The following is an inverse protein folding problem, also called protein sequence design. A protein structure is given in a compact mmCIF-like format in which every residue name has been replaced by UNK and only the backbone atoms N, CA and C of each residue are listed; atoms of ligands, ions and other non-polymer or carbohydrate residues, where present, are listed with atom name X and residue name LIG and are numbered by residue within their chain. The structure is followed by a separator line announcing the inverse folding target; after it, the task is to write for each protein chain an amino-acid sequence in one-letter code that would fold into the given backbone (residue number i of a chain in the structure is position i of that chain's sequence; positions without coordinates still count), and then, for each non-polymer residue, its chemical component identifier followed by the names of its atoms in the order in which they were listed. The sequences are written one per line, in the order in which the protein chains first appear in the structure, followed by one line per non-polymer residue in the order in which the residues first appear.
data_IF_695968953996
#
_entry.id   IF_695968953996
#
_cell.length_a   1.000
_cell.length_b   1.000
_cell.length_c   1.000
_cell.angle_alpha   90.00
_cell.angle_beta   90.00
_cell.angle_gamma   90.00
#
_symmetry.space_group_name_H-M   'P 1'
#
loop_
_entity.id
_entity.type
_entity.pdbx_description
1 polymer ?
#
# COMPACT_ATOMS: atom_id res chain seq x y z
N UNK A 1 4.05 -6.58 -36.50
CA UNK A 1 4.86 -5.77 -34.98
C UNK A 1 3.61 -6.00 -33.86
N UNK A 2 4.14 -7.21 -32.41
CA UNK A 2 3.21 -6.86 -31.84
C UNK A 2 3.59 -5.62 -30.66
N UNK A 3 2.31 -4.91 -30.94
CA UNK A 3 2.16 -3.38 -30.03
C UNK A 3 2.89 -3.68 -29.09
N UNK A 4 3.78 -3.27 -28.63
CA UNK A 4 4.78 -3.36 -27.09
C UNK A 4 3.56 -2.64 -25.98
N UNK A 5 2.79 -3.47 -25.14
CA UNK A 5 1.79 -3.03 -24.17
C UNK A 5 2.67 -2.19 -23.34
N UNK A 6 1.96 -0.51 -22.68
CA UNK A 6 2.64 -0.23 -21.96
C UNK A 6 2.95 -0.61 -20.58
N UNK A 7 4.12 -0.75 -19.98
CA UNK A 7 3.91 -1.29 -18.74
C UNK A 7 2.76 -0.85 -17.20
N UNK A 8 2.27 -1.26 -16.89
CA UNK A 8 0.90 -0.63 -15.73
C UNK A 8 1.85 0.29 -15.18
N UNK A 9 1.73 1.78 -14.70
CA UNK A 9 2.02 2.50 -13.63
C UNK A 9 1.16 2.48 -12.35
N UNK A 10 2.09 2.03 -11.36
CA UNK A 10 1.38 1.28 -9.67
C UNK A 10 1.90 2.38 -8.82
N UNK A 11 1.02 3.17 -8.27
CA UNK A 11 1.80 3.65 -6.88
C UNK A 11 1.47 3.04 -5.76
N UNK A 12 2.60 2.94 -5.18
CA UNK A 12 2.33 2.47 -3.75
C UNK A 12 1.86 3.02 -2.37
N UNK A 13 1.52 3.27 -1.87
CA UNK A 13 1.25 4.55 -1.26
C UNK A 13 0.84 4.00 0.62
N UNK A 14 1.60 4.20 1.08
CA UNK A 14 2.01 4.37 2.40
C UNK A 14 1.35 5.13 3.40
N UNK A 15 0.77 4.94 4.93
CA UNK A 15 0.30 6.10 5.80
C UNK A 15 1.03 7.19 6.39
N UNK A 16 2.83 7.24 5.34
CA UNK A 16 3.17 8.57 6.06
C UNK A 16 2.75 10.01 5.40
N UNK A 17 2.18 9.77 4.23
CA UNK A 17 1.63 10.76 3.95
C UNK A 17 0.29 11.44 4.64
N UNK A 18 -0.91 10.56 5.37
CA UNK A 18 -1.45 11.21 5.97
C UNK A 18 -0.78 11.57 7.26
N UNK A 19 0.21 10.79 7.61
CA UNK A 19 0.69 11.14 9.15
C UNK A 19 0.68 12.00 9.53
N UNK A 20 1.86 12.76 8.08
CA UNK A 20 2.21 14.14 7.88
C UNK A 20 1.04 15.43 7.82
N UNK A 21 -0.23 14.86 7.78
CA UNK A 21 -0.96 15.78 8.09
C UNK A 21 -2.20 15.43 9.77
N UNK A 22 -1.32 14.43 10.71
CA UNK A 22 -2.14 13.84 12.13
C UNK A 22 -2.56 12.59 12.21
N UNK A 23 -2.91 12.15 10.52
CA UNK A 23 -3.21 10.70 11.06
C UNK A 23 -3.06 9.77 11.66
N UNK A 24 -3.68 8.56 12.09
CA UNK A 24 -2.91 7.62 13.38
C UNK A 24 -1.84 6.92 13.18
N UNK A 25 -0.81 6.96 13.75
CA UNK A 25 0.45 6.29 13.39
C UNK A 25 0.39 4.44 13.99
N UNK A 26 1.37 3.81 13.52
CA UNK A 26 0.80 2.27 14.08
C UNK A 26 1.07 2.12 15.61
N UNK A 27 1.76 2.59 16.00
CA UNK A 27 2.31 3.41 17.60
C UNK A 27 0.47 3.50 18.21
N UNK A 28 0.07 4.01 17.68
CA UNK A 28 -1.49 4.33 18.58
C UNK A 28 -2.58 3.49 17.96
N UNK A 29 -2.19 2.91 16.80
CA UNK A 29 -2.94 1.68 16.33
C UNK A 29 -2.74 0.37 17.66
N UNK A 30 -1.57 0.03 17.78
CA UNK A 30 -0.99 -0.77 18.95
C UNK A 30 -1.66 -0.58 20.34
N UNK A 31 -1.46 1.02 20.69
CA UNK A 31 -2.15 1.59 22.02
C UNK A 31 -3.76 1.56 22.11
N UNK A 32 -4.22 1.59 21.29
CA UNK A 32 -5.72 1.31 21.04
C UNK A 32 -6.11 -0.38 21.45
N UNK A 33 -5.39 -1.04 20.08
CA UNK A 33 -5.70 -2.71 20.30
C UNK A 33 -5.38 -3.47 22.01
N UNK A 34 -4.80 -2.56 22.56
CA UNK A 34 -3.13 -3.11 23.76
C UNK A 34 -4.81 -3.38 24.96
N UNK A 35 -4.74 -4.51 25.56
CA UNK A 35 -5.62 -5.00 26.29
C UNK A 35 -4.50 -5.32 27.76
N UNK A 36 -3.03 -4.51 27.51
CA UNK A 36 -2.31 -4.63 28.73
C UNK A 36 -2.15 -3.21 28.84
N UNK A 37 -1.73 -2.72 29.95
CA UNK A 37 -1.01 -1.63 30.49
C UNK A 37 0.26 -0.97 31.13
N UNK A 38 0.91 -2.49 31.17
CA UNK A 38 2.11 -2.44 31.65
C UNK A 38 3.49 -2.27 30.56
N UNK A 39 3.08 -2.01 29.44
CA UNK A 39 3.99 -2.11 28.27
C UNK A 39 4.47 -0.33 27.95
N UNK A 40 5.46 -0.17 27.46
CA UNK A 40 5.88 0.97 26.52
C UNK A 40 5.20 1.57 25.91
N UNK A 41 5.88 3.29 25.61
CA UNK A 41 4.41 3.79 24.30
C UNK A 41 5.02 3.38 23.05
N UNK A 42 6.28 3.14 23.25
CA UNK A 42 7.19 2.22 21.83
C UNK A 42 7.58 1.00 22.41
N UNK A 43 6.98 0.18 21.25
CA UNK A 43 7.96 -1.22 20.94
C UNK A 43 8.98 -1.44 20.01
N UNK A 44 9.87 -2.01 20.77
CA UNK A 44 11.24 -2.25 19.76
C UNK A 44 11.29 -3.54 18.88
N UNK A 45 10.13 -4.33 19.18
CA UNK A 45 9.99 -5.61 18.41
C UNK A 45 9.56 -5.21 17.02
N UNK A 46 9.44 -6.23 16.03
CA UNK A 46 8.69 -6.21 14.74
C UNK A 46 7.39 -5.81 15.29
N UNK A 47 6.54 -4.59 13.77
CA UNK A 47 5.13 -4.65 14.11
C UNK A 47 4.20 -5.98 14.09
N UNK A 48 4.66 -6.96 12.93
CA UNK A 48 3.71 -8.14 13.17
C UNK A 48 3.57 -8.70 14.49
N UNK A 49 4.91 -8.94 15.70
CA UNK A 49 5.05 -9.32 16.70
C UNK A 49 3.86 -8.12 17.59
N UNK A 50 4.10 -6.74 17.67
CA UNK A 50 3.40 -5.90 18.00
C UNK A 50 2.11 -6.39 18.80
N UNK A 51 1.74 -6.60 17.69
CA UNK A 51 0.32 -7.21 18.09
C UNK A 51 -0.17 -8.20 18.84
N UNK A 52 0.31 -9.37 18.84
CA UNK A 52 0.43 -10.28 19.33
C UNK A 52 0.82 -9.59 21.00
N UNK A 53 1.74 -9.13 20.72
CA UNK A 53 2.10 -8.66 22.74
C UNK A 53 1.44 -7.65 23.23
N UNK A 54 0.69 -7.03 22.86
CA UNK A 54 -0.55 -6.05 22.85
C UNK A 54 -2.02 -6.78 23.23
N UNK A 55 -2.21 -7.84 22.48
CA UNK A 55 -3.49 -8.54 22.56
C UNK A 55 -3.04 -9.68 23.27
N UNK A 56 -2.18 -10.44 23.49
CA UNK A 56 -1.83 -11.70 24.50
C UNK A 56 -2.43 -12.90 23.12
N UNK A 57 -2.30 -12.48 22.16
CA UNK A 57 -2.95 -13.80 21.13
C UNK A 57 -3.05 -12.80 19.53
N UNK A 58 -3.85 -13.70 19.23
CA UNK A 58 -4.50 -13.29 17.96
C UNK A 58 -5.51 -12.14 17.93
N UNK A 59 -5.09 -11.53 16.69
CA UNK A 59 -6.02 -10.02 16.89
C UNK A 59 -7.14 -10.28 15.80
N UNK A 60 -8.26 -10.81 17.02
CA UNK A 60 -10.09 -10.88 16.40
C UNK A 60 -10.18 -9.78 15.40
N UNK A 61 -11.19 -10.28 14.76
CA UNK A 61 -12.53 -9.37 14.44
C UNK A 61 -13.09 -8.41 15.03
N UNK A 62 -13.71 -8.24 16.32
CA UNK A 62 -14.01 -7.70 17.42
C UNK A 62 -12.82 -6.61 17.02
N UNK A 63 -11.66 -6.61 17.62
CA UNK A 63 -10.66 -5.82 18.14
C UNK A 63 -9.86 -4.90 16.80
N UNK A 64 -10.09 -5.50 16.03
CA UNK A 64 -9.62 -5.07 14.18
C UNK A 64 -11.19 -4.16 14.05
N UNK A 65 -12.51 -4.14 14.55
CA UNK A 65 -13.44 -3.28 14.56
C UNK A 65 -12.95 -1.98 15.20
N UNK A 66 -12.75 -2.07 16.60
CA UNK A 66 -12.36 -0.98 17.41
C UNK A 66 -10.87 -0.24 16.49
N UNK A 67 -10.35 -0.82 15.78
CA UNK A 67 -9.17 -0.51 15.04
C UNK A 67 -9.75 0.55 14.07
N UNK A 68 -10.71 0.31 13.44
CA UNK A 68 -11.74 1.34 12.50
C UNK A 68 -12.51 2.85 13.24
N UNK A 69 -12.06 2.87 14.46
CA UNK A 69 -12.52 3.80 14.87
C UNK A 69 -11.12 5.06 14.96
N UNK A 70 -10.12 4.42 14.38
CA UNK A 70 -8.72 5.04 14.40
C UNK A 70 -8.97 5.87 12.96
N UNK A 71 -9.75 5.16 12.22
CA UNK A 71 -9.36 5.69 10.72
C UNK A 71 -10.83 6.51 10.09
N UNK A 72 -10.64 7.29 10.75
CA UNK A 72 -11.92 8.52 10.21
C UNK A 72 -11.12 9.28 8.53
N UNK A 73 -11.65 9.41 7.63
CA UNK A 73 -11.76 10.29 7.04
C UNK A 73 -10.50 11.29 6.61
N UNK A 74 -10.51 12.02 5.67
CA UNK A 74 -9.28 12.88 5.36
C UNK A 74 -10.54 14.25 5.69
N UNK A 75 -10.52 14.74 6.72
CA UNK A 75 -10.99 16.03 7.38
C UNK A 75 -10.31 17.33 7.23
N UNK A 76 -8.73 16.91 6.36
CA UNK A 76 -7.59 17.97 6.61
C UNK A 76 -8.28 18.35 4.92
N UNK A 77 -8.62 19.24 4.47
CA UNK A 77 -8.92 20.13 3.12
C UNK A 77 -7.22 20.28 2.54
N UNK A 78 -6.29 20.55 3.35
CA UNK A 78 -4.80 20.22 2.69
C UNK A 78 -4.19 19.10 2.23
N UNK A 79 -4.49 18.20 2.98
CA UNK A 79 -4.44 16.60 2.71
C UNK A 79 -5.50 16.22 1.83
N UNK A 80 -6.87 16.35 1.63
CA UNK A 80 -7.70 15.93 0.48
C UNK A 80 -6.64 16.97 -0.71
N UNK A 81 -7.00 18.05 -0.90
CA UNK A 81 -5.93 18.49 -2.46
C UNK A 81 -4.94 17.76 -2.49
N UNK A 82 -3.82 17.46 -1.38
CA UNK A 82 -2.87 16.45 -2.09
C UNK A 82 -2.85 14.96 -2.78
N UNK A 83 -4.16 14.83 -2.31
CA UNK A 83 -4.75 12.98 -2.70
C UNK A 83 -5.16 13.67 -3.83
N UNK A 84 -5.54 14.60 -4.33
CA UNK A 84 -6.66 15.20 -5.21
C UNK A 84 -5.62 15.21 -6.55
N UNK A 85 -3.86 15.68 -6.28
CA UNK A 85 -3.14 15.75 -7.59
C UNK A 85 -2.17 14.57 -7.82
N UNK A 86 -2.19 13.77 -6.54
CA UNK A 86 -2.28 12.29 -7.03
C UNK A 86 -3.26 11.23 -7.84
N UNK A 87 -4.38 11.80 -7.67
CA UNK A 87 -5.54 10.62 -8.33
C UNK A 87 -5.53 11.71 -9.99
N UNK A 88 -4.84 12.70 -10.09
CA UNK A 88 -4.81 13.50 -11.03
C UNK A 88 -3.55 12.99 -11.52
N UNK A 89 -2.87 12.42 -11.38
CA UNK A 89 -1.49 11.64 -12.18
C UNK A 89 -2.03 10.84 -13.13
N UNK A 90 -3.07 9.58 -12.75
CA UNK A 90 -3.65 8.53 -13.45
C UNK A 90 -2.74 7.36 -13.41
N UNK A 91 -2.39 7.33 -12.40
CA UNK A 91 -1.74 5.75 -12.15
C UNK A 91 -2.92 4.62 -12.64
N UNK A 92 -2.04 3.82 -13.26
CA UNK A 92 -3.09 2.31 -13.53
C UNK A 92 -3.45 2.09 -12.46
N UNK A 93 -2.98 1.91 -11.50
CA UNK A 93 -3.15 0.90 -9.95
C UNK A 93 -3.03 1.73 -8.70
N UNK A 94 -3.37 1.82 -8.17
CA UNK A 94 -3.18 2.47 -6.68
C UNK A 94 -3.06 1.32 -5.85
N UNK A 95 -1.85 0.93 -5.14
CA UNK A 95 -1.89 0.16 -3.91
C UNK A 95 -1.64 0.97 -2.77
N UNK A 96 -2.52 0.58 -1.86
CA UNK A 96 -2.30 1.12 -0.53
C UNK A 96 -2.56 0.27 0.56
N UNK A 97 -1.30 0.32 2.12
CA UNK A 97 -1.88 -0.75 2.85
C UNK A 97 -2.54 0.13 3.77
N UNK A 98 -2.82 1.47 4.10
CA UNK A 98 -3.96 1.95 4.35
C UNK A 98 -5.00 1.11 4.68
N UNK A 99 -5.55 1.43 6.30
CA UNK A 99 -7.12 0.36 6.17
C UNK A 99 -8.28 1.47 5.92
N UNK A 100 -8.34 3.22 6.10
CA UNK A 100 -8.88 3.79 5.94
C UNK A 100 -8.90 4.63 4.26
N UNK A 101 -9.80 5.19 3.78
CA UNK A 101 -10.53 5.70 2.64
C UNK A 101 -10.31 7.13 2.05
N UNK A 102 -8.74 7.84 2.18
CA UNK A 102 -8.69 8.90 2.46
C UNK A 102 -8.44 9.25 0.90
N UNK A 103 -8.06 8.20 -0.12
CA UNK A 103 -8.25 8.32 -1.53
C UNK A 103 -9.47 8.56 -2.26
N UNK A 104 -10.22 7.78 -1.77
CA UNK A 104 -11.65 7.39 -2.09
C UNK A 104 -12.25 8.88 -1.49
N UNK A 105 -11.99 8.94 -0.65
CA UNK A 105 -12.70 10.48 0.74
C UNK A 105 -12.83 12.00 -0.03
N UNK A 106 -11.53 12.18 -0.65
CA UNK A 106 -10.53 12.95 -1.90
C UNK A 106 -11.35 13.57 -2.38
N UNK A 107 -11.91 12.10 -3.49
CA UNK A 107 -12.74 11.69 -4.73
C UNK A 107 -13.75 12.05 -4.71
N UNK A 108 -14.29 11.76 -3.84
CA UNK A 108 -15.83 11.33 -3.51
C UNK A 108 -16.34 11.99 -1.90
N UNK A 109 -16.08 13.33 -1.84
CA UNK A 109 -16.42 14.23 -0.69
C UNK A 109 -18.15 14.05 -0.49
N UNK A 110 -18.48 13.91 0.63
CA UNK A 110 -19.90 13.14 0.77
C UNK A 110 -20.41 12.27 0.46
N UNK A 111 -19.75 11.55 0.09
CA UNK A 111 -20.27 10.12 -0.28
C UNK A 111 -19.98 9.03 0.81
N UNK A 112 -20.98 8.44 1.24
CA UNK A 112 -21.19 7.25 2.08
C UNK A 112 -19.86 6.22 1.40
N UNK A 113 -19.14 6.09 2.44
CA UNK A 113 -17.90 4.32 2.02
C UNK A 113 -18.58 3.37 1.93
N UNK A 114 -20.09 3.19 1.75
CA UNK A 114 -20.98 2.24 1.53
C UNK A 114 -21.10 2.34 -0.10
N UNK A 115 -21.24 3.08 -0.86
CA UNK A 115 -21.55 3.17 -2.23
C UNK A 115 -20.82 3.43 -3.25
N UNK A 116 -19.06 3.56 -2.29
CA UNK A 116 -17.63 3.24 -2.87
C UNK A 116 -17.73 1.71 -4.18
N UNK A 117 -17.77 2.29 -5.48
CA UNK A 117 -18.07 1.53 -6.88
C UNK A 117 -16.53 0.32 -6.39
N UNK A 118 -16.97 -1.09 -5.79
CA UNK A 118 -16.35 -2.19 -5.69
C UNK A 118 -16.14 -3.03 -7.13
N UNK A 119 -15.50 -3.28 -7.33
CA UNK A 119 -14.44 -3.51 -8.70
C UNK A 119 -14.33 -5.52 -8.28
N UNK A 120 -14.46 -6.14 -9.00
CA UNK A 120 -13.71 -7.49 -8.93
C UNK A 120 -13.36 -7.72 -10.08
N UNK A 121 -11.97 -8.32 -10.63
CA UNK A 121 -11.15 -8.34 -11.94
C UNK A 121 -12.05 -9.70 -12.48
N UNK A 122 -12.12 -10.83 -10.95
CA UNK A 122 -12.64 -12.26 -12.10
C UNK A 122 -13.65 -12.55 -11.50
N UNK A 123 -14.52 -12.58 -12.76
CA UNK A 123 -15.94 -13.41 -12.92
C UNK A 123 -15.28 -15.04 -12.46
N UNK A 124 -15.91 -15.66 -11.74
CA UNK A 124 -15.96 -17.21 -11.70
C UNK A 124 -15.21 -17.74 -12.31
N UNK A 125 -14.20 -18.64 -11.26
CA UNK A 125 -13.89 -19.49 -11.28
C UNK A 125 -14.20 -20.45 -9.66
N UNK A 126 -14.45 -21.31 -9.45
CA UNK A 126 -14.59 -22.12 -8.11
C UNK A 126 -13.77 -22.50 -7.49
N UNK A 127 -12.79 -22.19 -7.88
CA UNK A 127 -11.32 -22.21 -7.09
C UNK A 127 -10.93 -20.66 -6.59
N UNK A 128 -11.61 -19.73 -7.15
CA UNK A 128 -10.87 -18.60 -6.10
C UNK A 128 -12.00 -18.40 -4.75
N UNK A 129 -12.15 -19.23 -4.00
CA UNK A 129 -12.79 -19.72 -2.58
C UNK A 129 -12.81 -18.30 -1.86
N UNK A 130 -13.72 -18.25 -0.86
CA UNK A 130 -14.03 -17.49 -0.36
C UNK A 130 -12.88 -17.17 0.70
N UNK A 131 -11.17 -18.25 0.17
CA UNK A 131 -10.27 -17.25 1.69
C UNK A 131 -9.48 -16.65 0.62
N UNK A 132 -9.60 -16.50 -0.60
CA UNK A 132 -9.20 -15.46 -1.34
C UNK A 132 -9.73 -13.74 -1.35
N UNK A 133 -11.15 -14.02 -1.01
CA UNK A 133 -11.39 -12.92 -0.68
C UNK A 133 -11.29 -12.17 0.30
N UNK A 134 -10.73 -13.06 1.40
CA UNK A 134 -10.70 -12.40 2.57
C UNK A 134 -9.17 -11.16 2.23
N UNK A 135 -8.23 -11.52 1.50
CA UNK A 135 -6.94 -11.11 1.48
C UNK A 135 -7.10 -10.02 0.24
N UNK A 136 -8.35 -9.32 -0.06
CA UNK A 136 -8.49 -8.52 -1.04
C UNK A 136 -7.45 -8.31 -2.38
N UNK A 137 -7.38 -9.86 -2.93
CA UNK A 137 -6.23 -10.02 -3.85
C UNK A 137 -6.66 -9.53 -5.33
N UNK A 138 -7.63 -9.52 -5.63
CA UNK A 138 -8.90 -9.39 -6.86
C UNK A 138 -9.70 -8.22 -6.34
N UNK A 139 -10.46 -7.69 -5.89
CA UNK A 139 -11.20 -7.05 -5.30
C UNK A 139 -10.08 -5.54 -5.18
N UNK A 140 -10.85 -4.27 -5.96
CA UNK A 140 -10.46 -2.81 -5.63
C UNK A 140 -11.39 -1.72 -5.94
N UNK A 141 -11.58 -0.34 -5.36
CA UNK A 141 -12.37 0.43 -5.23
C UNK A 141 -11.80 1.36 -6.45
N UNK A 142 -12.75 1.51 -7.65
CA UNK A 142 -13.16 2.13 -8.72
C UNK A 142 -13.56 3.95 -7.91
N UNK A 143 -13.00 5.08 -8.60
CA UNK A 143 -12.85 6.09 -8.15
C UNK A 143 -12.51 6.85 -9.43
N UNK A 144 -13.10 7.88 -10.12
CA UNK A 144 -13.27 8.73 -11.53
C UNK A 144 -12.93 10.18 -10.83
N UNK A 145 -11.70 10.41 -11.24
CA UNK A 145 -10.83 11.87 -10.99
C UNK A 145 -10.88 12.88 -11.72
N UNK A 146 -10.89 14.20 -12.01
CA UNK A 146 -10.39 14.76 -13.40
C UNK A 146 -10.36 14.09 -14.86
N UNK A 147 -11.26 13.54 -14.87
CA UNK A 147 -11.35 12.40 -16.46
C UNK A 147 -10.63 11.27 -16.26
N UNK A 148 -9.90 11.04 -15.08
CA UNK A 148 -8.71 9.71 -14.92
C UNK A 148 -9.78 8.48 -13.92
N UNK A 149 -9.70 7.32 -14.46
CA UNK A 149 -10.33 5.96 -13.37
C UNK A 149 -9.07 5.71 -13.05
N UNK A 150 -9.46 5.38 -10.90
CA UNK A 150 -7.64 5.31 -10.17
C UNK A 150 -8.80 3.87 -9.95
N UNK A 151 -8.01 3.29 -9.68
CA UNK A 151 -7.98 1.49 -9.19
C UNK A 151 -7.30 1.48 -7.64
N UNK A 152 -8.14 1.66 -6.66
CA UNK A 152 -7.64 1.55 -5.62
C UNK A 152 -7.64 0.74 -5.07
N UNK A 153 -6.33 -0.36 -4.55
CA UNK A 153 -6.16 -1.53 -3.63
C UNK A 153 -5.66 -1.86 -2.20
N UNK A 154 -7.03 -2.04 -1.82
CA UNK A 154 -6.24 -2.09 0.24
C UNK A 154 -5.76 -3.26 0.26
N UNK A 155 -3.95 -3.61 0.30
CA UNK A 155 -3.50 -4.71 -0.25
C UNK A 155 -3.36 -5.51 1.36
N UNK A 156 -3.32 -4.16 2.37
CA UNK A 156 -3.52 -5.24 4.21
C UNK A 156 -4.60 -5.18 4.32
N UNK A 157 -5.60 -4.93 3.60
CA UNK A 157 -7.05 -4.54 3.88
C UNK A 157 -7.56 -3.52 4.30
N UNK A 158 -8.82 -3.57 4.25
CA UNK A 158 -9.68 -2.24 4.29
C UNK A 158 -10.70 -2.12 6.09
N UNK A 159 -11.34 -1.31 6.01
CA UNK A 159 -11.45 -0.50 7.37
C UNK A 159 -13.15 -1.54 7.11
N UNK A 160 -14.34 -1.11 6.01
CA UNK A 160 -15.11 -1.86 6.19
C UNK A 160 -15.35 -3.58 6.34
N UNK A 161 -14.60 -4.16 6.06
CA UNK A 161 -13.91 -5.23 5.91
C UNK A 161 -12.75 -5.86 6.92
N UNK A 162 -13.40 -5.55 8.16
CA UNK A 162 -12.03 -5.88 9.34
C UNK A 162 -11.58 -7.32 9.17
N UNK A 163 -12.26 -8.02 8.61
CA UNK A 163 -11.34 -9.89 8.57
C UNK A 163 -10.64 -9.79 7.50
N UNK A 164 -10.69 -8.75 6.66
CA UNK A 164 -9.48 -8.52 5.87
C UNK A 164 -8.47 -7.60 5.92
N UNK A 165 -8.30 -7.02 7.22
CA UNK A 165 -7.18 -6.43 7.93
C UNK A 165 -5.69 -7.57 8.58
N UNK A 166 -4.76 -7.22 7.61
CA UNK A 166 -3.38 -7.68 8.41
C UNK A 166 -2.77 -7.36 9.43
N UNK A 167 -3.18 -7.57 10.43
CA UNK A 167 -3.00 -7.30 11.65
C UNK A 167 -2.18 -8.31 12.09
N UNK A 168 -1.23 -8.19 12.84
CA UNK A 168 -0.47 -9.36 13.58
C UNK A 168 -0.07 -10.62 12.42
N UNK A 169 1.36 -11.29 13.07
CA UNK A 169 2.31 -11.87 12.42
C UNK A 169 1.33 -13.68 11.55
N UNK A 170 0.52 -13.82 12.13
CA UNK A 170 -0.44 -15.26 11.59
C UNK A 170 -1.15 -14.62 10.21
N UNK A 171 -1.29 -13.03 10.13
CA UNK A 171 -2.32 -12.63 9.06
C UNK A 171 -1.33 -12.54 7.65
N UNK A 172 0.08 -11.86 8.95
CA UNK A 172 1.41 -12.11 7.53
C UNK A 172 1.78 -13.37 7.06
N UNK A 173 1.80 -13.96 7.63
CA UNK A 173 2.30 -15.25 7.01
C UNK A 173 1.50 -16.33 6.65
N UNK A 174 -0.15 -16.08 6.44
CA UNK A 174 -1.29 -16.58 5.43
C UNK A 174 -0.54 -15.37 4.40
N UNK A 175 -0.74 -14.34 4.13
CA UNK A 175 -0.57 -13.47 3.12
C UNK A 175 0.60 -14.02 2.23
N UNK A 176 1.66 -13.89 2.95
CA UNK A 176 3.03 -14.58 2.34
C UNK A 176 2.52 -16.15 1.17
N UNK A 177 1.96 -16.99 2.29
CA UNK A 177 1.76 -18.33 1.54
C UNK A 177 0.74 -18.23 -0.01
N UNK A 178 -0.11 -17.22 0.13
CA UNK A 178 -1.30 -16.53 -0.96
C UNK A 178 -0.36 -16.17 -2.08
N UNK A 179 0.69 -15.34 -1.76
CA UNK A 179 1.34 -14.33 -2.57
C UNK A 179 2.21 -15.66 -3.29
N UNK A 180 2.67 -16.48 -2.35
CA UNK A 180 3.72 -17.43 -3.32
C UNK A 180 2.71 -18.78 -4.03
N UNK A 181 1.50 -18.76 -3.57
CA UNK A 181 0.69 -19.77 -3.81
C UNK A 181 -0.05 -19.00 -5.48
N UNK A 182 -0.21 -17.84 -5.83
CA UNK A 182 -0.81 -17.33 -6.76
C UNK A 182 0.13 -16.77 -7.80
N UNK A 183 1.25 -16.92 -7.45
CA UNK A 183 2.47 -16.03 -8.20
C UNK A 183 3.34 -17.46 -8.60
N UNK A 184 3.38 -18.62 -8.28
CA UNK A 184 3.50 -19.84 -8.90
C UNK A 184 3.38 -20.29 -9.47
N UNK A 185 1.27 -20.43 -9.31
CA UNK A 185 0.57 -20.94 -10.72
C UNK A 185 0.29 -20.31 -11.68
N UNK A 186 0.78 -18.50 -11.39
CA UNK A 186 0.50 -17.66 -12.71
C UNK A 186 2.02 -17.36 -12.57
N UNK A 187 3.33 -17.69 -13.15
CA UNK A 187 4.50 -17.42 -13.31
C UNK A 187 4.21 -16.04 -14.14
N UNK A 188 5.11 -15.55 -14.18
CA UNK A 188 5.58 -14.29 -14.83
C UNK A 188 5.72 -14.34 -16.29
N UNK A 189 5.07 -15.26 -16.67
CA UNK A 189 4.98 -15.69 -18.15
C UNK A 189 3.90 -15.97 -18.42
N UNK A 190 2.95 -15.85 -17.24
CA UNK A 190 1.30 -15.62 -17.48
C UNK A 190 1.30 -14.45 -17.94
N UNK A 191 1.63 -13.09 -17.24
CA UNK A 191 1.27 -11.84 -18.03
C UNK A 191 2.21 -11.21 -19.14
N UNK A 192 3.00 -11.98 -19.54
CA UNK A 192 3.67 -12.10 -20.87
C UNK A 192 3.53 -12.74 -21.59
N UNK A 193 2.46 -13.72 -21.67
CA UNK A 193 1.92 -14.69 -22.38
C UNK A 193 -0.04 -13.33 -22.85
N UNK A 194 -0.16 -13.46 -21.70
CA UNK A 194 -1.48 -12.86 -21.56
C UNK A 194 -2.06 -11.20 -21.06
N UNK A 195 -0.94 -10.15 -20.84
CA UNK A 195 -1.03 -9.22 -21.03
C UNK A 195 -2.07 -8.44 -20.06
N UNK A 196 -2.82 -9.65 -19.05
CA UNK A 196 -3.70 -9.38 -18.31
C UNK A 196 -3.78 -9.27 -16.89
N UNK A 197 -3.92 -8.13 -16.22
CA UNK A 197 -4.08 -8.45 -14.90
C UNK A 197 -5.26 -8.87 -14.45
N UNK A 198 -5.13 -9.69 -13.34
CA UNK A 198 -6.10 -10.31 -12.59
C UNK A 198 -6.07 -10.21 -10.82
N UNK A 199 -5.09 -9.67 -10.73
CA UNK A 199 -4.12 -9.18 -9.06
C UNK A 199 -4.08 -8.07 -9.10
N UNK A 200 -3.37 -7.10 -7.74
CA UNK A 200 -2.51 -6.21 -7.74
C UNK A 200 -1.52 -6.66 -7.32
N UNK A 201 -1.29 -8.11 -7.58
CA UNK A 201 0.01 -8.95 -7.35
C UNK A 201 0.51 -8.63 -8.73
N UNK A 202 -0.28 -8.90 -9.76
CA UNK A 202 0.16 -9.14 -11.19
C UNK A 202 0.34 -7.50 -11.51
N UNK A 203 -0.10 -6.62 -10.76
CA UNK A 203 -0.09 -5.13 -10.93
C UNK A 203 1.59 -5.09 -10.74
N UNK A 204 1.81 -5.08 -9.21
CA UNK A 204 3.07 -5.47 -8.83
C UNK A 204 4.15 -5.87 -9.25
N UNK A 205 4.35 -7.10 -9.67
CA UNK A 205 5.22 -7.89 -10.28
C UNK A 205 5.49 -6.98 -11.89
N UNK A 206 4.42 -6.37 -12.70
CA UNK A 206 4.43 -6.45 -13.72
C UNK A 206 4.88 -4.93 -14.31
N UNK A 207 4.41 -4.02 -13.10
CA UNK A 207 4.39 -2.36 -14.04
C UNK A 207 5.16 -1.75 -13.39
N UNK A 208 5.48 -0.84 -13.34
CA UNK A 208 6.77 0.60 -12.74
C UNK A 208 6.13 0.90 -11.77
N UNK A 209 6.98 0.90 -10.41
CA UNK A 209 6.32 1.73 -9.08
C UNK A 209 6.70 2.05 -8.66
N UNK A 210 6.11 3.21 -8.02
CA UNK A 210 6.62 4.38 -7.48
C UNK A 210 5.80 4.27 -5.72
N UNK A 211 6.80 4.47 -5.07
CA UNK A 211 6.46 3.85 -3.38
C UNK A 211 6.82 5.44 -2.69
N UNK A 212 5.54 6.03 -2.50
CA UNK A 212 5.45 7.21 -1.63
C UNK A 212 4.79 7.12 0.22
N UNK A 213 5.46 7.89 0.87
CA UNK A 213 4.69 7.46 2.15
C UNK A 213 4.63 6.30 2.82
N UNK A 214 5.62 5.40 2.67
CA UNK A 214 5.82 4.33 2.76
C UNK A 214 6.91 3.86 3.36
N UNK A 215 7.10 3.24 4.70
CA UNK A 215 8.50 3.37 5.67
C UNK A 215 9.36 2.39 5.36
N UNK A 216 9.00 1.28 4.45
CA UNK A 216 9.81 0.06 4.19
C UNK A 216 10.59 -0.16 5.34
N UNK A 217 9.84 -0.44 6.34
CA UNK A 217 10.18 -1.03 8.11
C UNK A 217 10.39 -2.74 7.51
N UNK A 218 11.66 -3.33 8.31
CA UNK A 218 12.06 -4.43 8.46
C UNK A 218 11.03 -5.74 8.47
N UNK A 219 10.01 -5.09 9.15
CA UNK A 219 8.89 -6.56 9.54
C UNK A 219 7.72 -6.71 7.86
N UNK A 220 8.29 -5.38 7.38
CA UNK A 220 6.71 -5.49 6.09
C UNK A 220 7.85 -7.18 5.59
N UNK A 221 7.40 -7.99 5.62
CA UNK A 221 8.34 -9.48 4.52
C UNK A 221 7.37 -9.84 3.46
N UNK A 222 6.43 -9.19 3.72
CA UNK A 222 5.84 -9.39 2.35
C UNK A 222 6.08 -8.78 1.29
N UNK A 223 6.07 -7.72 1.36
CA UNK A 223 6.34 -5.93 0.34
C UNK A 223 7.93 -6.75 -0.01
N UNK A 224 8.90 -6.91 1.08
CA UNK A 224 10.07 -7.09 0.64
C UNK A 224 10.29 -8.54 0.16
N UNK A 225 9.64 -9.65 -0.14
CA UNK A 225 9.49 -10.76 -0.98
C UNK A 225 8.65 -10.21 -1.92
N UNK A 226 8.12 -9.24 -2.19
CA UNK A 226 6.88 -8.75 -3.73
C UNK A 226 8.42 -8.29 -4.34
N UNK A 227 9.25 -7.42 -3.66
CA UNK A 227 10.63 -6.58 -4.02
C UNK A 227 11.49 -7.87 -5.31
N UNK A 228 11.95 -8.65 -4.19
CA UNK A 228 12.61 -9.64 -4.17
C UNK A 228 11.82 -10.56 -5.51
N UNK A 229 10.98 -10.82 -5.71
CA UNK A 229 10.18 -11.67 -6.82
C UNK A 229 10.06 -10.82 -7.85
N UNK A 230 9.79 -9.16 -7.72
CA UNK A 230 9.89 -8.60 -8.68
C UNK A 230 11.60 -8.44 -10.26
N UNK A 231 12.08 -8.48 -8.84
CA UNK A 231 13.33 -8.33 -9.47
C UNK A 231 13.95 -9.77 -10.20
N UNK A 232 13.57 -11.16 -9.99
CA UNK A 232 13.59 -12.16 -10.81
C UNK A 232 12.87 -11.94 -12.05
N UNK A 233 11.56 -11.49 -12.13
CA UNK A 233 10.85 -10.88 -13.01
C UNK A 233 11.56 -10.41 -14.45
N UNK A 234 12.19 -9.41 -13.86
CA UNK A 234 12.86 -8.26 -14.54
C UNK A 234 11.48 -7.46 -15.30
N UNK A 235 10.65 -7.29 -14.84
CA UNK A 235 9.76 -6.42 -15.49
C UNK A 235 9.69 -5.19 -14.95
N UNK A 236 9.49 -4.20 -15.35
CA UNK A 236 9.30 -3.01 -14.66
C UNK A 236 10.74 -2.23 -13.51
N UNK A 237 10.28 -0.84 -13.15
CA UNK A 237 11.40 -0.29 -12.47
C UNK A 237 10.63 0.27 -10.84
N UNK A 238 11.32 0.29 -10.18
CA UNK A 238 11.12 0.73 -9.01
C UNK A 238 11.68 1.70 -8.47
N UNK A 239 10.70 2.83 -8.08
CA UNK A 239 11.40 4.13 -7.56
C UNK A 239 10.85 4.25 -5.90
N UNK A 240 11.73 4.30 -4.85
CA UNK A 240 11.29 5.00 -3.93
C UNK A 240 11.37 6.51 -2.95
N UNK A 241 10.56 7.28 -2.71
CA UNK A 241 10.39 8.21 -2.57
C UNK A 241 10.70 8.69 -1.19
N UNK A 242 11.87 9.05 -0.66
CA UNK A 242 12.22 9.22 0.48
C UNK A 242 13.42 10.42 0.97
N UNK A 243 13.24 11.18 1.99
CA UNK A 243 13.88 12.49 2.22
C UNK A 243 14.79 12.12 2.40
N UNK A 244 16.08 12.88 1.92
CA UNK A 244 17.63 12.20 1.94
C UNK A 244 18.35 12.51 3.40
N UNK A 245 18.78 11.62 3.72
CA UNK A 245 19.52 11.02 4.93
C UNK A 245 18.75 10.06 5.95
N UNK A 246 17.06 9.54 5.15
CA UNK A 246 15.95 9.62 6.51
C UNK A 246 16.61 7.47 6.37
N UNK A 247 16.93 7.38 5.42
CA UNK A 247 17.13 6.10 5.71
C UNK A 247 18.38 5.50 5.51
N UNK A 248 18.57 4.38 6.74
CA UNK A 248 19.67 3.84 6.87
C UNK A 248 20.30 3.20 6.07
N UNK A 249 21.88 2.97 6.13
CA UNK A 249 22.96 2.83 5.07
C UNK A 249 22.31 1.38 4.60
N UNK A 250 22.46 0.16 5.84
CA UNK A 250 21.77 -1.06 5.68
C UNK A 250 20.29 -0.76 4.81
N UNK A 251 19.57 -0.49 5.13
CA UNK A 251 17.70 -0.36 4.31
C UNK A 251 18.41 -0.29 2.61
N UNK A 252 19.11 1.21 2.52
CA UNK A 252 19.85 1.56 1.31
C UNK A 252 20.59 0.56 0.49
N UNK A 253 21.21 -0.09 1.30
CA UNK A 253 21.65 -1.46 0.16
C UNK A 253 21.01 -2.14 0.13
N UNK A 254 19.85 -2.92 0.96
CA UNK A 254 18.91 -3.34 0.76
C UNK A 254 18.43 -3.24 -0.13
N UNK A 255 17.58 -1.75 -0.49
CA UNK A 255 17.22 -1.40 -1.26
C UNK A 255 17.49 -1.30 -2.77
N UNK A 256 18.76 -1.23 -2.73
CA UNK A 256 19.67 -1.11 -3.95
C UNK A 256 19.57 -2.96 -4.28
N UNK A 257 19.87 -3.73 -3.12
CA UNK A 257 19.83 -5.00 -3.51
C UNK A 257 18.60 -5.57 -4.50
N UNK A 258 17.57 -4.85 -3.91
CA UNK A 258 15.96 -5.68 -4.73
C UNK A 258 15.82 -4.28 -6.57
N UNK A 259 17.27 -3.65 -6.51
CA UNK A 259 16.79 -2.64 -7.66
C UNK A 259 16.25 -1.87 -7.74
N UNK A 260 15.84 -1.16 -6.64
CA UNK A 260 14.71 -0.17 -6.02
C UNK A 260 15.86 0.81 -6.32
N UNK A 261 15.28 2.47 -7.50
CA UNK A 261 15.91 3.77 -7.34
C UNK A 261 15.70 4.45 -5.95
N UNK A 262 16.47 5.19 -5.89
CA UNK A 262 16.39 5.76 -4.51
C UNK A 262 15.93 7.03 -5.00
N UNK A 263 14.93 7.74 -4.36
CA UNK A 263 14.31 9.27 -5.49
C UNK A 263 14.56 10.12 -4.43
N UNK A 264 15.90 10.64 -3.61
CA UNK A 264 15.84 11.51 -2.39
C UNK A 264 16.14 12.73 -3.15
N UNK A 265 15.38 14.11 -1.65
CA UNK A 265 15.41 15.33 -1.78
C UNK A 265 16.05 15.92 -0.85
N UNK A 266 16.80 17.09 -0.91
CA UNK A 266 17.56 17.56 0.35
C UNK A 266 17.27 17.96 1.67
N UNK A 267 16.15 17.54 2.32
CA UNK A 267 15.73 17.25 3.68
C UNK A 267 16.60 16.67 4.52
N UNK A 268 17.52 17.67 5.63
CA UNK A 268 18.31 17.06 6.52
C UNK A 268 17.27 16.62 7.35
N UNK A 269 17.55 15.35 8.16
CA UNK A 269 16.58 14.37 9.29
C UNK A 269 15.86 15.27 10.24
N UNK A 270 16.94 16.46 10.73
CA UNK A 270 16.34 17.18 11.79
C UNK A 270 15.43 18.05 11.54
N UNK A 271 15.30 18.64 10.51
CA UNK A 271 14.19 19.92 9.73
C UNK A 271 13.61 19.20 8.74
N UNK A 272 13.07 17.98 8.29
CA UNK A 272 12.08 17.53 7.91
C UNK A 272 10.56 18.13 7.85
N UNK A 273 10.60 18.70 7.22
CA UNK A 273 9.19 19.05 7.14
C UNK A 273 7.73 17.99 5.79
N UNK A 274 7.33 17.47 6.54
CA UNK A 274 6.98 16.06 5.75
C UNK A 274 5.98 16.21 4.27
N UNK A 275 5.34 17.78 4.81
CA UNK A 275 4.19 18.12 3.77
C UNK A 275 5.06 18.69 2.59
N UNK A 276 6.04 19.58 2.93
CA UNK A 276 6.62 20.01 1.87
C UNK A 276 7.71 19.17 1.29
N UNK A 277 7.93 18.14 1.82
CA UNK A 277 8.39 17.19 0.94
C UNK A 277 7.23 16.14 0.00
N UNK A 278 6.44 16.11 1.09
CA UNK A 278 5.29 14.82 -0.22
C UNK A 278 5.00 16.14 -1.67
N UNK A 279 4.74 17.50 -0.89
CA UNK A 279 4.58 18.67 -2.45
C UNK A 279 4.98 18.43 -3.24
N UNK A 280 6.85 18.36 -3.27
CA UNK A 280 7.93 17.93 -3.94
C UNK A 280 7.93 17.09 -4.52
N UNK A 281 7.74 15.58 -4.27
CA UNK A 281 8.02 14.24 -4.19
C UNK A 281 6.67 13.82 -5.39
N UNK A 282 5.42 14.65 -5.10
CA UNK A 282 4.48 14.42 -6.37
C UNK A 282 4.09 15.50 -7.35
N UNK A 283 5.22 16.53 -7.08
CA UNK A 283 5.57 17.03 -8.29
C UNK A 283 6.53 16.87 -9.60
N UNK A 284 7.57 15.92 -8.83
CA UNK A 284 8.36 14.67 -9.70
C UNK A 284 7.38 13.60 -10.06
N UNK A 285 6.58 13.11 -9.30
CA UNK A 285 6.06 12.00 -9.85
C UNK A 285 5.16 12.63 -11.14
N UNK A 286 4.86 13.76 -10.82
CA UNK A 286 3.67 14.77 -12.35
C UNK A 286 5.08 14.63 -13.24
N UNK A 287 6.24 15.12 -13.25
CA UNK A 287 6.93 15.19 -14.22
C UNK A 287 7.58 13.91 -15.19
N UNK A 288 7.64 12.95 -13.58
CA UNK A 288 8.14 11.70 -14.82
C UNK A 288 6.87 10.71 -15.38
N UNK A 289 5.91 10.82 -15.24
CA UNK A 289 4.35 10.51 -15.64
C UNK A 289 4.01 11.39 -17.07
N UNK A 290 4.59 12.74 -17.33
CA UNK A 290 4.50 13.00 -18.27
C UNK A 290 5.54 13.35 -19.66
N UNK A 291 6.52 12.49 -18.95
CA UNK A 291 7.56 12.08 -19.82
C UNK A 291 7.61 10.70 -20.55
N UNK A 292 7.12 9.83 -20.09
CA UNK A 292 6.67 8.58 -20.40
C UNK A 292 5.49 8.50 -21.30
#
# INVERSE_FOLDING_TARGET
MAKTERRPQVLLLGNGLNQAYGASSWDQLMKTLSIRTDLPDKLSIPRPLQAVLVTNDTVDTTMKRHANALYGGADNPEMADILRRLLSIGFDHILTTNYSYELEDAALPGVAKSEYKLKKLMRHTSEVSRANSKYLLHTYNEVEYNGKTNNIWHIHGEARKPDSMIIGHYYYANLLYRYRSLLNKHSASHFKQSGKITSWLDAFVAGDIYILGFGFDVSEMDLWWLLNRKKFSGAGDVYFFEPENCIFDEKAELLKLFNVRLCSFGFRKKDVNYIDFYKTAIAKLEDMMLTE
#
